data_IF_581209944875
#
_entry.id   IF_581209944875
#
_cell.length_a   1.000
_cell.length_b   1.000
_cell.length_c   1.000
_cell.angle_alpha   90.00
_cell.angle_beta   90.00
_cell.angle_gamma   90.00
#
_symmetry.space_group_name_H-M   'P 1'
#
loop_
_entity.id
_entity.type
_entity.pdbx_description
1 polymer ?
#
# COMPACT_ATOMS: atom_id res chain seq x y z
N UNK A 1 -14.98 -43.24 46.61
CA UNK A 1 -14.03 -42.38 46.36
C UNK A 1 -14.17 -41.39 45.03
N UNK A 2 -15.14 -40.65 44.40
CA UNK A 2 -15.97 -39.55 44.88
C UNK A 2 -15.15 -38.21 44.85
N UNK A 3 -14.50 -37.88 43.70
CA UNK A 3 -15.48 -36.51 43.14
C UNK A 3 -15.35 -36.38 41.89
N UNK A 4 -16.44 -35.74 41.39
CA UNK A 4 -17.34 -34.65 40.91
C UNK A 4 -16.31 -34.03 40.30
N UNK A 5 -16.40 -33.10 39.29
CA UNK A 5 -17.16 -32.32 38.20
C UNK A 5 -16.57 -31.62 37.49
N UNK A 6 -16.81 -31.41 36.35
CA UNK A 6 -18.40 -31.08 35.07
C UNK A 6 -18.07 -29.86 34.64
N UNK A 7 -18.54 -29.64 33.86
CA UNK A 7 -18.88 -28.55 33.01
C UNK A 7 -18.02 -27.92 32.37
N UNK A 8 -18.70 -27.51 31.06
CA UNK A 8 -19.37 -26.81 30.15
C UNK A 8 -18.97 -25.30 29.56
N UNK A 9 -18.90 -25.05 28.62
CA UNK A 9 -19.07 -23.76 28.26
C UNK A 9 -17.93 -22.92 27.55
N UNK A 10 -17.20 -21.93 26.77
CA UNK A 10 -18.45 -21.12 26.13
C UNK A 10 -17.40 -20.99 24.96
N UNK A 11 -18.57 -20.53 24.11
CA UNK A 11 -17.94 -19.81 22.49
C UNK A 11 -17.33 -18.53 22.92
N UNK A 12 -15.39 -18.28 22.82
CA UNK A 12 -15.76 -16.73 22.42
C UNK A 12 -15.21 -17.33 21.06
N UNK A 13 -15.57 -16.75 19.92
CA UNK A 13 -16.65 -15.36 19.46
C UNK A 13 -15.45 -14.52 20.04
N UNK A 14 -14.28 -13.71 19.59
CA UNK A 14 -14.30 -12.69 18.77
C UNK A 14 -14.58 -12.32 18.11
N UNK A 15 -15.68 -11.80 17.88
CA UNK A 15 -16.00 -10.55 16.88
C UNK A 15 -15.03 -10.12 15.91
N UNK A 16 -15.25 -9.83 14.58
CA UNK A 16 -14.58 -9.13 13.49
C UNK A 16 -14.83 -7.48 14.17
N UNK A 17 -14.32 -6.67 14.77
CA UNK A 17 -14.60 -4.85 14.45
C UNK A 17 -13.31 -5.25 13.44
N UNK A 18 -13.97 -5.10 12.27
CA UNK A 18 -13.86 -4.40 10.91
C UNK A 18 -14.18 -2.33 11.65
N UNK A 19 -13.42 -1.90 11.65
CA UNK A 19 -13.96 -0.52 11.28
C UNK A 19 -12.74 0.25 10.27
N UNK A 20 -12.82 1.04 9.42
CA UNK A 20 -12.14 1.07 8.08
C UNK A 20 -11.47 2.41 8.16
N UNK A 21 -11.36 2.82 9.37
CA UNK A 21 -10.59 4.46 9.27
C UNK A 21 -10.00 4.92 10.30
N UNK A 22 -8.41 4.68 10.45
CA UNK A 22 -7.23 4.63 11.29
C UNK A 22 -6.97 2.91 11.52
N UNK A 23 -5.84 2.27 10.90
CA UNK A 23 -4.10 3.01 10.41
C UNK A 23 -3.77 2.71 12.51
N UNK A 24 -3.10 1.37 12.31
CA UNK A 24 -2.04 1.16 13.03
C UNK A 24 -2.54 1.09 14.82
N UNK A 25 -2.74 0.16 15.62
CA UNK A 25 -1.45 -1.50 15.84
C UNK A 25 -2.30 -2.21 17.10
N UNK A 26 -1.63 -3.13 16.28
CA UNK A 26 -0.40 -4.42 17.56
C UNK A 26 -0.79 -4.44 19.11
N UNK A 27 -1.11 -5.54 19.63
CA UNK A 27 -1.18 -6.16 20.95
C UNK A 27 -0.16 -6.94 21.33
N UNK A 28 0.82 -7.97 20.85
CA UNK A 28 1.64 -8.02 22.18
C UNK A 28 1.69 -9.13 22.64
N UNK A 29 2.07 -10.58 22.95
CA UNK A 29 2.34 -11.46 23.61
C UNK A 29 2.10 -10.96 25.17
N UNK A 30 1.49 -11.62 25.66
CA UNK A 30 1.76 -12.20 27.30
C UNK A 30 2.77 -13.14 27.67
N UNK A 31 3.90 -11.93 28.80
CA UNK A 31 5.11 -13.24 28.76
C UNK A 31 5.18 -14.05 29.86
N UNK A 32 6.36 -14.79 30.17
CA UNK A 32 7.04 -15.05 31.22
C UNK A 32 8.23 -14.78 31.08
N UNK A 33 8.76 -14.15 32.33
CA UNK A 33 9.39 -14.16 33.49
C UNK A 33 11.47 -14.77 32.96
N UNK A 34 12.16 -13.81 32.26
CA UNK A 34 13.62 -13.90 33.80
C UNK A 34 14.87 -13.02 32.68
N UNK A 35 15.19 -12.23 33.91
CA UNK A 35 16.16 -11.53 33.26
C UNK A 35 17.55 -12.02 33.88
N UNK A 36 19.24 -11.29 33.49
CA UNK A 36 19.36 -10.16 32.39
C UNK A 36 20.62 -10.86 31.81
N UNK A 37 20.71 -10.56 30.47
CA UNK A 37 22.08 -10.66 29.91
C UNK A 37 22.72 -9.14 29.40
N UNK A 38 24.07 -8.82 30.25
CA UNK A 38 24.22 -7.70 29.48
C UNK A 38 25.02 -7.99 28.40
N UNK A 39 24.53 -7.47 27.42
CA UNK A 39 25.22 -7.15 26.05
C UNK A 39 25.07 -5.68 25.97
N UNK A 40 25.82 -5.31 25.59
CA UNK A 40 25.89 -3.31 24.47
C UNK A 40 24.94 -3.94 23.54
N UNK A 41 23.50 -3.27 23.80
CA UNK A 41 23.05 -3.07 22.22
C UNK A 41 24.10 -2.39 21.45
N UNK A 42 23.81 -2.61 20.58
CA UNK A 42 24.00 -1.78 19.27
C UNK A 42 22.66 -1.04 19.24
N UNK A 43 23.09 0.49 19.52
CA UNK A 43 21.88 0.98 19.58
C UNK A 43 21.30 1.36 18.14
N UNK A 44 19.92 0.80 17.74
CA UNK A 44 19.24 0.85 17.08
C UNK A 44 19.00 2.34 16.53
N UNK A 45 19.47 2.75 15.35
CA UNK A 45 18.90 4.32 15.42
C UNK A 45 17.89 4.97 15.44
N UNK A 46 17.28 5.67 16.22
CA UNK A 46 16.20 6.16 16.97
C UNK A 46 15.19 6.82 15.23
N UNK A 47 14.15 6.06 14.99
CA UNK A 47 13.28 6.07 13.72
C UNK A 47 13.84 8.05 13.31
N UNK A 48 14.03 8.28 12.77
CA UNK A 48 14.34 9.57 12.23
C UNK A 48 12.73 10.16 12.47
N UNK A 49 12.51 11.23 13.18
CA UNK A 49 10.76 11.88 13.36
C UNK A 49 10.89 13.35 12.47
N UNK A 50 10.87 12.76 11.31
CA UNK A 50 10.23 13.84 10.01
C UNK A 50 9.42 14.30 10.58
N UNK A 51 9.23 16.07 11.08
CA UNK A 51 8.47 16.54 11.15
C UNK A 51 8.49 17.54 9.89
N UNK A 52 7.28 16.65 8.72
CA UNK A 52 7.11 17.31 7.52
C UNK A 52 6.19 18.37 7.78
N UNK A 53 6.91 19.52 7.74
CA UNK A 53 5.80 21.02 7.53
C UNK A 53 4.57 20.49 6.13
N UNK A 54 3.96 21.21 6.62
CA UNK A 54 2.91 20.81 5.28
C UNK A 54 3.25 21.28 3.90
N UNK A 55 3.02 20.56 3.14
CA UNK A 55 3.75 20.93 1.91
C UNK A 55 3.83 22.74 1.24
N UNK A 56 4.08 23.27 0.87
CA UNK A 56 3.70 25.33 0.60
C UNK A 56 3.24 24.56 -0.77
N UNK A 57 1.40 25.54 -0.45
CA UNK A 57 0.56 25.01 -1.46
C UNK A 57 0.86 25.54 -3.26
N UNK A 58 2.03 26.37 -3.27
CA UNK A 58 2.41 26.42 -4.06
C UNK A 58 2.99 25.74 -5.51
N UNK A 59 3.19 24.17 -4.79
CA UNK A 59 3.82 23.31 -4.79
C UNK A 59 3.05 21.79 -5.03
N UNK A 60 1.58 22.38 -5.00
CA UNK A 60 0.86 21.12 -4.52
C UNK A 60 0.49 20.53 -6.12
N UNK A 61 0.35 20.10 -6.45
CA UNK A 61 -0.59 18.97 -8.17
C UNK A 61 -1.57 19.83 -8.29
N UNK A 62 -2.72 20.39 -7.75
CA UNK A 62 -3.33 21.55 -8.13
C UNK A 62 -2.86 22.72 -8.56
N UNK A 63 -2.05 23.22 -7.69
CA UNK A 63 -1.21 24.38 -8.24
C UNK A 63 -0.13 23.99 -9.49
N UNK A 64 0.26 23.34 -9.87
CA UNK A 64 1.25 22.44 -10.68
C UNK A 64 -0.03 22.21 -12.13
N UNK A 65 -1.19 22.35 -11.81
CA UNK A 65 -2.45 21.86 -12.60
C UNK A 65 -2.85 23.03 -13.47
N UNK A 66 -3.17 24.01 -11.82
CA UNK A 66 -4.06 25.46 -12.71
C UNK A 66 -2.80 26.57 -13.74
N UNK A 67 -1.35 25.62 -13.52
CA UNK A 67 -0.94 26.61 -14.44
C UNK A 67 -0.53 26.00 -15.73
N UNK A 68 -1.52 25.60 -16.25
CA UNK A 68 -1.80 24.91 -17.57
C UNK A 68 -2.63 25.19 -18.57
N UNK A 69 -2.37 25.67 -19.74
CA UNK A 69 -3.43 25.54 -20.93
C UNK A 69 -4.13 24.04 -21.04
N UNK A 70 -5.28 24.45 -21.83
CA UNK A 70 -6.33 23.17 -22.00
C UNK A 70 -5.45 22.54 -22.82
N UNK A 71 -4.77 22.50 -24.00
CA UNK A 71 -4.09 21.74 -24.77
C UNK A 71 -2.65 20.66 -24.12
N UNK A 72 -2.16 21.88 -22.86
CA UNK A 72 -1.20 21.36 -22.44
C UNK A 72 -1.75 19.94 -21.25
N UNK A 73 -3.08 20.36 -20.81
CA UNK A 73 -3.25 19.48 -19.57
C UNK A 73 -4.38 18.05 -20.29
N UNK A 74 -4.78 18.57 -21.69
CA UNK A 74 -5.22 17.10 -22.11
C UNK A 74 -3.69 16.34 -22.75
N UNK A 75 -2.45 16.76 -22.99
CA UNK A 75 -1.73 15.75 -22.93
C UNK A 75 -1.30 15.27 -22.11
N UNK A 76 -1.40 15.74 -20.84
CA UNK A 76 -0.89 15.30 -19.32
C UNK A 76 -1.58 14.35 -19.36
N UNK A 77 -2.93 14.61 -19.19
CA UNK A 77 -4.34 14.01 -18.70
C UNK A 77 -4.08 12.28 -19.56
N UNK A 78 -3.72 12.25 -20.73
CA UNK A 78 -3.18 11.43 -21.83
C UNK A 78 -2.21 10.14 -20.91
N UNK A 79 -1.07 10.96 -21.31
CA UNK A 79 0.12 10.38 -20.50
C UNK A 79 -0.15 10.14 -19.10
N UNK A 80 -0.52 10.92 -17.81
CA UNK A 80 -0.67 9.73 -17.14
C UNK A 80 -1.65 9.05 -16.93
N UNK A 81 -2.73 8.82 -17.80
CA UNK A 81 -3.58 7.66 -18.17
C UNK A 81 -2.98 6.15 -18.45
N UNK A 82 -1.78 6.52 -19.28
CA UNK A 82 -0.70 5.59 -20.09
C UNK A 82 0.04 5.37 -18.86
N UNK A 83 0.41 5.59 -18.35
CA UNK A 83 1.61 5.31 -17.54
C UNK A 83 0.39 4.47 -15.87
N UNK A 84 -0.80 5.43 -15.79
CA UNK A 84 -1.71 4.54 -14.65
C UNK A 84 -1.85 3.30 -15.21
N UNK A 85 -1.86 2.59 -16.34
CA UNK A 85 -2.28 1.42 -16.83
C UNK A 85 -0.88 0.66 -16.99
N UNK A 86 -0.02 1.40 -17.28
CA UNK A 86 1.57 0.78 -16.96
C UNK A 86 2.02 0.41 -15.53
N UNK A 87 1.58 0.88 -14.57
CA UNK A 87 1.72 0.42 -13.28
C UNK A 87 0.82 -0.58 -12.83
N UNK A 88 -0.77 -0.56 -13.31
CA UNK A 88 -1.10 -1.32 -13.29
C UNK A 88 -1.11 -2.98 -13.88
N UNK A 89 -0.61 -2.81 -14.85
CA UNK A 89 0.16 -4.34 -15.46
C UNK A 89 1.19 -4.71 -14.75
N UNK A 90 2.05 -3.79 -14.34
CA UNK A 90 3.60 -4.03 -13.12
C UNK A 90 3.29 -4.57 -12.26
N UNK A 91 2.35 -3.96 -10.77
CA UNK A 91 1.57 -4.63 -10.01
C UNK A 91 1.20 -6.06 -10.43
N UNK A 92 0.02 -6.46 -11.23
CA UNK A 92 -0.11 -7.78 -11.54
C UNK A 92 0.35 -8.85 -11.77
N UNK A 93 1.62 -8.17 -12.80
CA UNK A 93 3.30 -9.37 -12.98
C UNK A 93 3.10 -9.43 -11.97
N UNK A 94 3.88 -8.36 -11.39
CA UNK A 94 3.93 -8.95 -9.73
C UNK A 94 3.67 -10.22 -9.34
N UNK A 95 2.11 -9.34 -9.10
CA UNK A 95 1.53 -10.93 -7.94
C UNK A 95 1.11 -12.14 -8.74
N UNK A 96 0.99 -12.32 -10.18
CA UNK A 96 1.27 -13.57 -10.97
C UNK A 96 2.24 -13.94 -10.31
N UNK A 97 3.42 -13.32 -10.10
CA UNK A 97 4.72 -14.28 -9.84
C UNK A 97 4.76 -14.75 -8.71
N UNK A 98 4.22 -13.93 -7.37
CA UNK A 98 4.19 -14.09 -6.23
C UNK A 98 3.24 -15.22 -6.26
N UNK A 99 1.96 -15.52 -6.58
CA UNK A 99 1.33 -16.37 -6.73
C UNK A 99 1.73 -18.22 -7.22
N UNK A 100 2.30 -17.69 -8.47
CA UNK A 100 3.13 -19.04 -8.42
C UNK A 100 4.38 -19.57 -7.96
N UNK A 101 5.02 -18.79 -7.65
CA UNK A 101 6.32 -18.65 -6.54
C UNK A 101 5.20 -19.16 -4.85
N UNK A 102 4.53 -18.93 -4.41
CA UNK A 102 3.86 -19.69 -3.23
C UNK A 102 3.31 -20.44 -3.19
N UNK A 103 3.01 -21.05 -4.56
CA UNK A 103 2.48 -22.46 -5.11
C UNK A 103 3.56 -23.45 -4.81
N UNK A 104 4.80 -23.12 -4.92
CA UNK A 104 5.92 -23.77 -5.50
C UNK A 104 6.65 -24.18 -3.91
N UNK A 105 6.08 -23.62 -2.85
CA UNK A 105 6.45 -23.27 -1.70
C UNK A 105 8.52 -22.85 -1.22
N UNK A 106 8.53 -21.98 -2.09
CA UNK A 106 10.18 -21.71 -2.09
C UNK A 106 9.81 -20.53 -0.72
N UNK A 107 11.68 -21.11 -0.04
CA UNK A 107 11.85 -20.40 1.30
C UNK A 107 12.85 -19.85 1.19
N UNK A 108 13.18 -18.33 1.04
CA UNK A 108 14.18 -17.70 1.11
C UNK A 108 13.89 -15.99 0.94
N UNK A 109 15.15 -15.17 0.62
CA UNK A 109 15.34 -13.74 0.87
C UNK A 109 14.60 -13.22 -0.59
N UNK A 110 14.76 -13.96 -1.98
CA UNK A 110 14.06 -14.14 -2.81
C UNK A 110 12.59 -13.79 -2.96
N UNK A 111 11.82 -14.55 -2.04
CA UNK A 111 10.39 -14.00 -2.26
C UNK A 111 10.04 -13.28 -1.35
N UNK A 112 11.09 -12.92 -0.27
CA UNK A 112 10.41 -11.47 0.61
C UNK A 112 10.96 -10.21 -0.41
N UNK A 113 12.33 -10.16 -1.00
CA UNK A 113 12.44 -9.04 -2.62
C UNK A 113 11.36 -9.02 -3.19
N UNK A 114 10.81 -10.21 -3.13
CA UNK A 114 9.46 -10.17 -4.73
C UNK A 114 8.00 -9.77 -3.58
N UNK A 115 8.26 -9.76 -2.58
CA UNK A 115 6.70 -9.28 -1.84
C UNK A 115 7.15 -7.66 -1.54
N UNK A 116 8.36 -7.18 -0.95
CA UNK A 116 8.88 -5.62 -1.08
C UNK A 116 8.20 -5.39 -2.38
N UNK A 117 8.94 -5.95 -3.57
CA UNK A 117 8.81 -5.40 -4.92
C UNK A 117 7.55 -4.71 -5.22
N UNK A 118 6.46 -6.10 -5.25
CA UNK A 118 5.14 -5.85 -5.15
C UNK A 118 4.24 -4.83 -4.20
N UNK A 119 4.76 -4.93 -2.81
CA UNK A 119 4.71 -4.05 -1.87
C UNK A 119 4.51 -2.32 -2.60
N UNK A 120 5.72 -2.02 -3.35
CA UNK A 120 6.46 -0.81 -3.91
C UNK A 120 5.47 -0.52 -4.72
N UNK A 121 5.21 -1.52 -6.01
CA UNK A 121 4.52 -1.31 -7.23
C UNK A 121 3.05 -1.09 -6.68
N UNK A 122 2.52 -1.68 -5.70
CA UNK A 122 1.29 -1.10 -4.75
C UNK A 122 1.17 0.20 -4.67
N UNK A 123 2.27 0.38 -3.66
CA UNK A 123 2.14 2.19 -3.25
C UNK A 123 2.66 3.18 -4.50
N UNK A 124 3.26 2.77 -5.55
CA UNK A 124 3.24 3.53 -6.77
C UNK A 124 2.01 3.70 -7.47
N UNK A 125 1.33 2.70 -7.66
CA UNK A 125 -0.16 2.34 -8.51
C UNK A 125 -0.69 3.49 -7.50
N UNK A 126 -0.84 3.51 -6.51
CA UNK A 126 -2.43 4.16 -5.39
C UNK A 126 -1.53 5.55 -5.98
N UNK A 127 -0.50 6.09 -5.60
CA UNK A 127 -0.10 7.35 -5.30
C UNK A 127 0.10 7.80 -6.87
N UNK A 128 -0.09 7.29 -7.87
CA UNK A 128 -0.13 7.54 -9.75
C UNK A 128 -1.66 7.78 -9.73
N UNK A 129 -2.52 7.07 -9.46
CA UNK A 129 -4.30 7.20 -9.38
C UNK A 129 -4.65 8.69 -8.86
N UNK A 130 -4.36 8.57 -7.73
CA UNK A 130 -4.51 10.10 -7.26
C UNK A 130 -4.33 10.85 -8.08
N UNK A 131 -2.68 10.84 -8.68
CA UNK A 131 -2.86 12.23 -9.70
C UNK A 131 -3.25 11.62 -10.61
N UNK A 132 -3.86 11.35 -11.11
CA UNK A 132 -4.51 10.61 -12.44
C UNK A 132 -6.30 11.26 -12.09
N UNK A 133 -6.46 11.13 -10.80
CA UNK A 133 -7.78 11.83 -10.40
C UNK A 133 -7.53 13.29 -10.75
N UNK A 134 -6.84 13.59 -10.12
CA UNK A 134 -6.68 15.03 -9.69
C UNK A 134 -6.79 15.69 -11.43
N UNK A 135 -6.02 15.10 -12.03
CA UNK A 135 -5.65 15.34 -13.58
C UNK A 135 -6.64 15.19 -14.44
N UNK A 136 -7.46 14.50 -14.27
CA UNK A 136 -8.90 14.30 -14.78
C UNK A 136 -10.22 15.07 -14.01
N UNK A 137 -10.03 15.32 -12.93
CA UNK A 137 -11.13 16.45 -12.56
C UNK A 137 -10.61 17.95 -13.18
N UNK A 138 -9.31 18.27 -13.11
CA UNK A 138 -9.41 19.00 -13.43
C UNK A 138 -9.48 19.38 -14.91
N UNK A 139 -9.14 18.71 -15.50
CA UNK A 139 -9.58 18.52 -17.02
C UNK A 139 -11.11 18.62 -17.13
N UNK A 140 -11.82 18.08 -16.55
CA UNK A 140 -13.25 17.99 -16.61
C UNK A 140 -14.16 16.60 -17.61
N UNK A 141 -13.07 15.98 -18.05
CA UNK A 141 -12.99 14.91 -18.84
C UNK A 141 -11.97 13.83 -19.16
N UNK A 142 -12.90 11.87 -19.45
CA UNK A 142 -11.60 11.81 -20.03
C UNK A 142 -11.23 11.70 -21.29
N UNK A 143 -9.83 12.14 -21.66
CA UNK A 143 -9.49 12.17 -22.85
C UNK A 143 -9.33 10.47 -23.34
N UNK A 144 -9.50 10.88 -24.88
CA UNK A 144 -9.56 9.56 -25.66
C UNK A 144 -8.11 9.25 -26.13
N UNK A 145 -7.60 8.11 -25.82
CA UNK A 145 -6.19 7.26 -26.29
C UNK A 145 -6.05 6.95 -27.64
N UNK A 146 -5.21 7.00 -28.37
CA UNK A 146 -5.19 6.59 -29.69
C UNK A 146 -5.29 5.27 -29.81
N UNK A 147 -4.68 4.44 -28.44
CA UNK A 147 -4.48 3.44 -28.42
C UNK A 147 -5.98 2.55 -28.94
N UNK A 148 -7.11 3.32 -28.16
CA UNK A 148 -8.64 2.76 -28.18
C UNK A 148 -9.21 2.66 -29.26
N UNK A 149 -8.66 3.38 -30.37
CA UNK A 149 -9.46 3.09 -32.12
C UNK A 149 -8.77 2.13 -32.54
N UNK A 150 -7.85 1.38 -32.24
CA UNK A 150 -7.58 0.24 -33.60
C UNK A 150 -7.96 -0.98 -33.05
N UNK A 151 -8.87 -0.53 -32.26
CA UNK A 151 -9.55 -2.22 -31.77
C UNK A 151 -11.29 -1.95 -32.60
N UNK A 152 -11.30 -1.68 -33.79
CA UNK A 152 -12.68 -2.03 -34.54
C UNK A 152 -12.14 -2.82 -36.00
#
# INVERSE_FOLDING_TARGET
MSRYSGAKGLRDRLERFSNPRLGVEILFNAGAHRVPSRGILPLLPEPISLNLEPSSSKHSIAAILAGLNEVALERVAMDVIREQRRHLEHAQTLYEKLSVLEAEAPLGDEIEDLRHDYRMALLKMRAHHQITSAVIDRLGRVPRLPEDETSH
#
